data_IF_926119589772
#
_entry.id   IF_926119589772
#
_cell.length_a   1.000
_cell.length_b   1.000
_cell.length_c   1.000
_cell.angle_alpha   90.00
_cell.angle_beta   90.00
_cell.angle_gamma   90.00
#
_symmetry.space_group_name_H-M   'P 1'
#
loop_
_entity.id
_entity.type
_entity.pdbx_description
1 polymer ?
#
# COMPACT_ATOMS: atom_id res chain seq x y z
N UNK A 1 14.55 -7.25 -68.15
CA UNK A 1 13.93 -7.33 -66.80
C UNK A 1 14.56 -5.92 -66.17
N UNK A 2 12.99 -4.98 -66.37
CA UNK A 2 12.47 -3.66 -65.64
C UNK A 2 12.18 -4.12 -64.12
N UNK A 3 13.05 -4.05 -63.37
CA UNK A 3 12.44 -4.18 -61.92
C UNK A 3 12.46 -2.87 -61.26
N UNK A 4 11.13 -2.79 -61.06
CA UNK A 4 10.10 -1.60 -61.00
C UNK A 4 10.74 -1.10 -59.61
N UNK A 5 10.50 0.24 -59.71
CA UNK A 5 11.61 1.48 -58.72
C UNK A 5 10.75 1.33 -57.41
N UNK A 6 9.24 0.74 -57.97
CA UNK A 6 7.95 0.92 -56.70
C UNK A 6 8.91 -0.11 -55.37
N UNK A 7 9.30 -1.05 -55.63
CA UNK A 7 9.87 -1.88 -54.19
C UNK A 7 10.96 -1.52 -53.83
N UNK A 8 12.24 -0.24 -54.25
CA UNK A 8 13.24 0.11 -53.86
C UNK A 8 12.32 1.35 -52.86
N UNK A 9 11.77 2.13 -53.39
CA UNK A 9 11.04 2.84 -52.49
C UNK A 9 10.00 2.50 -51.16
N UNK A 10 9.62 1.35 -50.72
CA UNK A 10 9.21 0.59 -49.94
C UNK A 10 10.39 0.02 -49.16
N UNK A 11 11.53 -0.25 -49.24
CA UNK A 11 12.47 -0.91 -48.26
C UNK A 11 12.96 0.82 -47.95
N UNK A 12 13.14 1.76 -48.14
CA UNK A 12 13.49 2.80 -48.04
C UNK A 12 12.72 3.76 -46.47
N UNK A 13 11.36 3.09 -47.06
CA UNK A 13 10.15 4.04 -46.25
C UNK A 13 10.33 3.50 -44.41
N UNK A 14 10.74 2.35 -44.73
CA UNK A 14 10.82 1.41 -43.44
C UNK A 14 12.64 1.39 -42.37
N UNK A 15 13.63 1.80 -43.18
CA UNK A 15 14.19 2.31 -42.73
C UNK A 15 14.62 3.71 -42.23
N UNK A 16 13.48 4.23 -42.22
CA UNK A 16 13.80 5.79 -42.27
C UNK A 16 12.34 5.74 -40.30
N UNK A 17 11.69 4.73 -40.07
CA UNK A 17 10.83 4.70 -38.67
C UNK A 17 11.74 3.36 -38.15
N UNK A 18 12.63 2.97 -38.05
CA UNK A 18 13.31 1.86 -37.41
C UNK A 18 14.22 2.83 -36.40
N UNK A 19 14.11 3.28 -35.29
CA UNK A 19 15.04 3.82 -34.19
C UNK A 19 15.09 5.45 -34.39
N UNK A 20 13.82 6.08 -34.23
CA UNK A 20 14.11 7.35 -33.50
C UNK A 20 12.59 7.49 -32.57
N UNK A 21 12.25 6.14 -31.86
CA UNK A 21 11.47 6.68 -30.52
C UNK A 21 12.10 8.17 -30.15
N UNK A 22 12.04 8.87 -30.99
CA UNK A 22 12.32 10.45 -30.46
C UNK A 22 11.93 10.50 -28.76
N UNK A 23 12.34 9.69 -27.72
CA UNK A 23 11.77 9.98 -26.60
C UNK A 23 11.41 11.60 -26.54
N UNK A 24 9.69 11.92 -26.53
CA UNK A 24 8.99 13.50 -26.31
C UNK A 24 9.90 13.81 -25.58
N UNK A 25 10.84 15.00 -25.91
CA UNK A 25 11.19 15.83 -24.63
C UNK A 25 10.19 15.83 -23.65
N UNK A 26 10.25 14.98 -22.54
CA UNK A 26 9.24 15.27 -21.43
C UNK A 26 9.44 16.57 -20.92
N UNK A 27 8.78 18.03 -21.21
CA UNK A 27 9.19 18.92 -20.77
C UNK A 27 8.53 19.49 -19.63
N UNK A 28 8.38 18.70 -18.53
CA UNK A 28 8.01 18.97 -17.30
C UNK A 28 9.18 19.00 -16.26
N UNK A 29 10.20 19.48 -16.87
CA UNK A 29 11.38 19.80 -16.04
C UNK A 29 11.99 20.96 -16.89
N UNK A 30 12.23 21.75 -15.86
CA UNK A 30 12.86 23.38 -16.05
C UNK A 30 14.51 23.02 -15.86
N UNK A 31 15.16 23.96 -16.97
CA UNK A 31 16.99 23.93 -16.26
C UNK A 31 17.30 24.07 -14.88
N UNK A 32 18.05 23.35 -13.93
CA UNK A 32 18.38 22.83 -12.98
C UNK A 32 17.70 21.83 -12.18
N UNK A 33 16.21 21.66 -12.44
CA UNK A 33 15.55 20.47 -11.59
C UNK A 33 16.39 18.85 -11.56
N UNK A 34 17.22 18.96 -12.21
CA UNK A 34 18.06 17.68 -12.53
C UNK A 34 19.53 18.10 -11.25
N UNK A 35 19.72 19.19 -11.19
CA UNK A 35 20.55 19.02 -10.29
C UNK A 35 20.98 18.54 -8.68
N UNK A 36 21.76 17.90 -8.41
CA UNK A 36 21.80 17.40 -6.44
C UNK A 36 21.24 17.85 -5.54
N UNK A 37 21.23 19.26 -5.87
CA UNK A 37 20.34 20.18 -5.00
C UNK A 37 18.75 20.00 -4.74
N UNK A 38 18.43 19.73 -5.85
CA UNK A 38 16.72 19.55 -6.05
C UNK A 38 16.57 18.28 -5.98
N UNK A 39 17.16 16.95 -6.21
CA UNK A 39 16.82 15.87 -6.22
C UNK A 39 17.91 15.17 -6.33
N UNK A 40 17.93 13.56 -5.43
CA UNK A 40 18.90 12.66 -5.43
C UNK A 40 17.86 11.50 -5.45
N UNK A 41 18.95 10.45 -6.49
CA UNK A 41 17.99 9.27 -6.88
C UNK A 41 17.89 8.27 -5.25
N UNK A 42 17.04 7.43 -4.70
CA UNK A 42 17.09 6.68 -3.43
C UNK A 42 18.04 6.27 -3.09
N UNK A 43 18.96 5.47 -4.29
CA UNK A 43 20.07 4.76 -4.39
C UNK A 43 20.20 3.89 -3.04
N UNK A 44 21.25 3.92 -2.10
CA UNK A 44 20.95 2.73 -1.19
C UNK A 44 20.73 3.01 0.25
N UNK A 45 19.97 4.68 0.04
CA UNK A 45 19.19 4.78 1.36
C UNK A 45 17.47 3.88 1.30
N UNK A 46 16.90 3.53 2.62
CA UNK A 46 16.02 2.80 2.99
C UNK A 46 14.47 3.59 2.53
N UNK A 47 14.21 3.48 2.01
CA UNK A 47 13.00 3.79 1.29
C UNK A 47 11.72 3.88 2.28
N UNK A 48 12.04 3.39 3.58
CA UNK A 48 10.74 3.17 4.41
C UNK A 48 10.89 3.59 5.43
N UNK A 49 12.28 3.73 6.10
CA UNK A 49 12.29 4.05 7.16
C UNK A 49 13.01 5.37 7.65
N UNK A 50 12.91 5.73 8.36
CA UNK A 50 13.86 7.40 8.96
C UNK A 50 15.09 6.91 8.97
N UNK A 51 16.19 7.42 8.45
CA UNK A 51 17.79 7.34 8.37
C UNK A 51 18.50 7.32 9.99
N UNK A 52 19.15 6.61 10.55
CA UNK A 52 20.13 7.11 11.71
C UNK A 52 20.28 8.37 12.67
N UNK A 53 20.97 8.87 11.61
CA UNK A 53 21.38 10.54 11.46
C UNK A 53 20.09 11.59 12.35
N UNK A 54 19.13 10.88 12.66
CA UNK A 54 18.08 11.81 12.83
C UNK A 54 18.21 11.99 14.37
N UNK A 55 17.00 13.94 14.43
CA UNK A 55 16.90 13.93 16.06
C UNK A 55 15.42 14.21 16.23
N UNK A 56 14.89 14.23 17.14
CA UNK A 56 13.62 14.89 17.64
C UNK A 56 13.76 16.38 17.34
N UNK A 57 12.64 17.18 16.63
CA UNK A 57 12.41 18.71 16.58
C UNK A 57 12.34 19.66 15.46
N UNK A 58 12.00 20.53 15.42
CA UNK A 58 11.19 21.46 14.72
C UNK A 58 10.14 22.39 14.80
N UNK A 59 9.42 23.02 14.10
CA UNK A 59 8.35 24.12 14.71
C UNK A 59 7.10 23.18 15.08
N UNK A 60 7.12 22.14 14.65
CA UNK A 60 5.17 21.46 15.36
C UNK A 60 6.23 20.13 16.29
N UNK A 61 5.70 19.86 17.38
CA UNK A 61 5.49 18.77 18.19
C UNK A 61 5.39 17.51 17.32
N UNK A 62 6.29 16.45 17.54
CA UNK A 62 6.39 14.95 16.85
C UNK A 62 7.47 15.74 15.56
N UNK A 63 8.30 16.45 15.12
CA UNK A 63 8.75 16.47 14.16
C UNK A 63 10.48 15.63 13.96
N UNK A 64 10.39 16.05 13.30
CA UNK A 64 12.06 14.69 12.84
C UNK A 64 12.95 15.91 12.09
N UNK A 65 14.28 16.09 12.53
CA UNK A 65 15.11 16.67 11.58
C UNK A 65 16.58 16.15 11.36
N UNK A 66 16.99 16.05 10.15
CA UNK A 66 17.52 15.27 9.57
C UNK A 66 18.76 16.11 10.40
N UNK A 67 20.00 15.69 11.03
CA UNK A 67 20.74 15.94 11.80
C UNK A 67 22.00 16.69 11.48
N UNK A 68 22.63 16.25 9.78
CA UNK A 68 23.08 17.10 8.97
C UNK A 68 23.26 18.34 8.97
N UNK A 69 21.89 18.75 8.03
CA UNK A 69 21.60 19.32 7.80
C UNK A 69 20.09 20.68 8.42
N UNK A 70 19.64 19.57 9.45
CA UNK A 70 18.98 20.65 9.80
C UNK A 70 17.42 20.95 9.25
N UNK A 71 17.15 19.83 8.05
CA UNK A 71 16.30 20.01 7.78
C UNK A 71 14.72 18.90 7.91
N UNK A 72 13.94 19.45 8.03
CA UNK A 72 12.50 18.71 8.37
C UNK A 72 12.38 17.02 7.61
N UNK A 73 12.22 16.16 8.56
CA UNK A 73 11.83 15.06 7.27
C UNK A 73 10.06 15.06 6.89
N UNK A 74 10.20 14.63 5.50
CA UNK A 74 8.83 14.66 5.16
C UNK A 74 8.78 13.50 3.80
N UNK A 75 7.45 13.83 3.81
CA UNK A 75 7.27 12.46 2.60
C UNK A 75 6.50 13.09 1.94
N UNK A 76 5.91 13.18 0.25
CA UNK A 76 5.30 13.46 -0.65
C UNK A 76 5.33 12.43 -1.54
N UNK A 77 3.84 12.55 -2.27
CA UNK A 77 3.16 11.52 -3.32
C UNK A 77 2.87 11.89 -4.65
N UNK A 78 2.83 11.16 -5.67
CA UNK A 78 2.32 11.42 -6.93
C UNK A 78 1.26 10.14 -6.78
N UNK A 79 0.34 10.77 -6.78
CA UNK A 79 -0.96 9.78 -5.96
C UNK A 79 -1.86 9.59 -7.63
N UNK A 80 -2.07 8.52 -8.11
CA UNK A 80 -2.91 7.77 -9.29
C UNK A 80 -3.75 7.56 -9.22
N UNK A 81 -5.25 7.74 -10.10
CA UNK A 81 -6.24 7.08 -9.92
C UNK A 81 -6.42 6.30 -10.91
N UNK A 82 -7.83 5.46 -10.66
CA UNK A 82 -8.07 4.38 -11.87
C UNK A 82 -7.75 4.80 -13.13
N UNK A 83 -8.17 5.56 -13.75
CA UNK A 83 -8.16 6.54 -14.81
C UNK A 83 -6.35 7.18 -15.08
N UNK A 84 -6.04 6.90 -14.33
CA UNK A 84 -4.29 7.46 -14.69
C UNK A 84 -4.20 9.05 -14.47
N UNK A 85 -5.33 9.58 -13.93
CA UNK A 85 -5.23 11.59 -13.05
C UNK A 85 -4.33 11.01 -11.94
N UNK A 86 -3.91 12.62 -12.00
CA UNK A 86 -2.97 12.50 -11.07
C UNK A 86 -3.69 13.46 -9.60
N UNK A 87 -3.83 13.03 -9.04
CA UNK A 87 -4.37 13.97 -7.67
C UNK A 87 -3.29 15.09 -7.07
N UNK A 88 -3.67 16.23 -7.18
CA UNK A 88 -2.65 17.27 -6.35
C UNK A 88 -3.87 17.82 -5.37
N UNK A 89 -3.62 18.38 -4.59
CA UNK A 89 -4.08 19.76 -3.37
C UNK A 89 -3.39 20.55 -3.90
N UNK A 90 -4.64 21.57 -3.36
CA UNK A 90 -4.08 23.00 -3.27
C UNK A 90 -3.24 23.65 -2.29
N UNK A 91 -2.01 24.49 -2.68
CA UNK A 91 -0.96 24.82 -1.79
C UNK A 91 -1.59 25.67 -0.79
N UNK A 92 -1.28 25.84 0.27
CA UNK A 92 -1.94 26.25 1.60
C UNK A 92 -1.32 27.71 1.40
N UNK A 93 -2.12 29.13 2.18
CA UNK A 93 -1.79 30.38 2.11
C UNK A 93 -1.58 30.30 0.83
N UNK A 94 -1.41 30.85 0.08
CA UNK A 94 -1.20 31.85 -1.08
C UNK A 94 -1.55 30.90 -2.63
N UNK A 95 -2.69 30.18 -2.91
CA UNK A 95 -3.24 29.33 -3.72
C UNK A 95 -2.71 29.99 -4.86
N UNK A 96 -3.51 31.48 -4.91
CA UNK A 96 -3.67 32.26 -6.07
C UNK A 96 -2.51 32.26 -6.97
N UNK A 97 -1.10 32.61 -6.16
CA UNK A 97 -0.08 32.66 -6.59
C UNK A 97 0.55 31.15 -7.31
N UNK A 98 0.23 30.11 -6.07
CA UNK A 98 1.19 28.93 -6.89
C UNK A 98 0.04 28.04 -7.13
N UNK A 99 -0.78 27.75 -7.18
CA UNK A 99 -1.81 26.50 -7.61
C UNK A 99 -1.64 25.28 -6.81
N UNK A 100 -2.04 24.50 -7.36
CA UNK A 100 -2.29 23.35 -7.24
C UNK A 100 -0.78 22.45 -7.03
N UNK A 101 -0.42 21.76 -5.65
CA UNK A 101 0.84 20.81 -5.57
C UNK A 101 0.48 19.18 -5.69
N UNK A 102 1.69 18.95 -5.66
CA UNK A 102 1.79 17.64 -5.09
C UNK A 102 1.89 17.27 -4.06
N UNK A 103 0.37 16.31 -3.05
CA UNK A 103 0.62 16.33 -1.70
C UNK A 103 2.29 15.86 -0.99
N UNK A 104 2.93 16.95 0.15
CA UNK A 104 3.77 16.68 0.58
C UNK A 104 3.71 17.28 2.23
N UNK A 105 4.06 16.45 3.34
CA UNK A 105 3.49 16.46 4.16
C UNK A 105 5.46 16.36 5.33
N UNK A 106 4.76 15.99 6.47
CA UNK A 106 6.04 16.06 7.33
C UNK A 106 5.70 14.55 8.33
N UNK A 107 6.87 14.49 8.41
CA UNK A 107 6.91 13.33 9.12
C UNK A 107 6.64 13.27 10.98
N UNK A 108 5.73 12.82 11.79
CA UNK A 108 5.76 12.73 12.93
C UNK A 108 5.81 11.43 13.43
N UNK A 109 6.81 11.79 14.37
CA UNK A 109 7.35 10.55 15.23
C UNK A 109 6.12 9.80 16.12
N UNK A 110 5.18 10.78 16.80
CA UNK A 110 4.11 10.11 17.80
C UNK A 110 3.12 9.33 16.77
N UNK A 111 3.10 9.65 15.53
CA UNK A 111 1.92 8.88 14.59
C UNK A 111 2.34 8.02 13.53
N UNK A 112 3.92 7.99 13.09
CA UNK A 112 4.55 7.72 11.71
C UNK A 112 5.61 6.69 12.35
N UNK A 113 5.39 5.17 11.63
CA UNK A 113 6.83 4.03 11.85
C UNK A 113 7.48 4.13 11.52
N UNK A 114 6.86 3.98 10.18
CA UNK A 114 7.59 4.11 8.91
C UNK A 114 7.42 5.30 7.70
N UNK A 115 8.21 6.01 7.00
CA UNK A 115 7.90 7.27 5.91
C UNK A 115 6.89 6.43 5.34
N UNK A 116 6.12 5.18 4.75
CA UNK A 116 4.82 4.94 4.19
C UNK A 116 4.18 5.44 5.31
N UNK A 117 3.74 5.55 6.49
CA UNK A 117 2.81 5.72 7.35
C UNK A 117 2.96 7.45 6.90
N UNK A 118 4.02 8.31 7.16
CA UNK A 118 3.93 9.66 6.38
C UNK A 118 2.95 9.65 5.43
N UNK A 119 3.31 9.14 4.26
CA UNK A 119 2.57 9.29 3.09
C UNK A 119 1.07 9.29 3.01
N UNK A 120 0.70 7.72 4.30
CA UNK A 120 -0.62 7.65 4.18
C UNK A 120 -1.12 8.94 4.88
N UNK A 121 -0.86 8.95 6.18
CA UNK A 121 -1.09 10.17 7.14
C UNK A 121 -1.47 11.04 6.48
N UNK A 122 -0.15 12.38 6.12
CA UNK A 122 -0.40 13.23 5.18
C UNK A 122 -0.74 13.54 3.94
N UNK A 123 -1.33 12.25 3.01
CA UNK A 123 -2.48 12.44 1.93
C UNK A 123 -3.36 12.12 2.42
N UNK A 124 -4.18 11.75 2.99
CA UNK A 124 -5.62 11.76 3.74
C UNK A 124 -5.73 12.77 4.41
N UNK A 125 -5.03 13.70 5.75
CA UNK A 125 -5.21 14.81 6.29
C UNK A 125 -4.98 16.20 5.56
N UNK A 126 -4.25 16.59 4.68
CA UNK A 126 -3.79 17.70 3.57
C UNK A 126 -5.05 17.33 2.10
N UNK A 127 -5.29 16.50 2.08
CA UNK A 127 -5.60 16.11 0.72
C UNK A 127 -7.43 15.13 0.56
N UNK A 128 -7.23 14.66 1.88
CA UNK A 128 -8.27 13.79 1.80
C UNK A 128 -8.49 12.35 0.91
N UNK A 129 -6.58 12.28 0.66
CA UNK A 129 -6.77 10.77 -0.78
C UNK A 129 -6.65 9.56 0.51
N UNK A 130 -7.11 8.84 0.09
CA UNK A 130 -6.45 6.92 0.80
C UNK A 130 -5.98 6.44 -0.41
N UNK A 131 -4.13 6.35 0.27
CA UNK A 131 -3.59 5.46 -0.98
C UNK A 131 -3.33 4.66 -0.35
N UNK A 132 -3.11 3.64 -1.58
CA UNK A 132 -3.02 1.94 -1.36
C UNK A 132 -1.22 1.83 -1.03
N UNK A 133 -1.27 1.68 0.51
CA UNK A 133 0.19 1.77 0.67
C UNK A 133 1.28 0.72 -0.17
N UNK A 134 0.64 -1.04 -0.25
CA UNK A 134 0.96 -1.85 -1.52
C UNK A 134 1.57 -1.52 -2.67
N UNK A 135 0.91 -0.04 -3.17
CA UNK A 135 1.15 0.57 -4.50
C UNK A 135 2.37 1.80 -4.56
N UNK A 136 2.82 1.82 -3.08
CA UNK A 136 3.92 2.80 -2.59
C UNK A 136 4.86 2.40 -3.72
N UNK A 137 5.47 3.00 -4.47
CA UNK A 137 6.95 3.52 -5.48
C UNK A 137 8.02 4.09 -4.86
N UNK A 138 8.76 4.22 -3.97
CA UNK A 138 10.33 5.00 -3.60
C UNK A 138 10.57 5.81 -5.50
N UNK A 139 10.29 6.71 -5.25
CA UNK A 139 11.17 7.57 -6.56
C UNK A 139 12.15 7.86 -6.46
N UNK A 140 12.96 8.73 -5.05
CA UNK A 140 13.83 9.31 -5.03
C UNK A 140 13.74 10.52 -3.72
N UNK A 141 14.73 12.00 -3.34
CA UNK A 141 14.83 12.48 -2.54
C UNK A 141 14.89 13.82 -2.99
N UNK A 142 14.78 14.37 -2.26
CA UNK A 142 14.83 16.02 -2.13
C UNK A 142 14.63 16.81 -0.94
N UNK A 143 15.56 17.81 -1.01
CA UNK A 143 15.72 19.05 -0.10
C UNK A 143 16.99 18.21 0.51
N UNK A 144 17.86 17.92 -0.16
CA UNK A 144 19.27 17.82 0.64
C UNK A 144 19.18 16.31 1.09
N UNK A 145 18.09 15.85 1.04
CA UNK A 145 17.87 13.95 1.24
C UNK A 145 16.38 14.09 2.51
N UNK A 146 16.11 14.68 2.84
CA UNK A 146 15.14 15.27 3.92
C UNK A 146 13.50 14.80 3.70
N UNK A 147 12.98 14.97 2.09
CA UNK A 147 11.95 14.49 1.65
C UNK A 147 12.09 13.47 1.04
N UNK A 148 11.46 11.98 0.91
CA UNK A 148 11.03 11.30 0.57
C UNK A 148 9.58 11.15 -0.55
N UNK A 149 10.23 10.76 -1.88
CA UNK A 149 9.05 11.33 -3.10
C UNK A 149 8.43 9.06 -3.22
N UNK A 150 7.67 9.05 -3.38
CA UNK A 150 6.62 8.23 -3.80
C UNK A 150 5.53 8.03 -5.44
N UNK A 151 5.59 7.57 -5.75
CA UNK A 151 4.10 7.15 -6.54
C UNK A 151 3.47 6.28 -5.99
N UNK A 152 2.43 6.13 -5.83
CA UNK A 152 1.04 5.32 -5.35
C UNK A 152 -0.60 5.72 -5.94
N UNK A 153 -1.33 5.00 -5.32
CA UNK A 153 -2.70 4.49 -6.04
C UNK A 153 -3.58 5.16 -5.62
N UNK A 154 -3.89 6.28 -5.46
CA UNK A 154 -5.64 6.22 -4.63
C UNK A 154 -6.73 5.31 -5.37
N UNK A 155 -6.92 5.21 -3.68
CA UNK A 155 -8.40 3.96 -3.54
C UNK A 155 -9.48 5.06 -3.95
N UNK A 156 -9.75 5.98 -2.95
CA UNK A 156 -10.82 6.47 -2.99
C UNK A 156 -10.52 8.02 -2.32
N UNK A 157 -11.26 9.42 -2.25
CA UNK A 157 -11.33 10.23 -1.48
C UNK A 157 -12.35 10.67 -0.41
N UNK A 158 -11.70 11.26 0.03
CA UNK A 158 -12.80 11.65 1.75
C UNK A 158 -12.19 13.25 1.81
N UNK A 159 -13.29 13.30 3.33
CA UNK A 159 -13.01 15.11 3.45
C UNK A 159 -11.67 15.30 4.46
N UNK A 160 -10.76 15.97 3.67
CA UNK A 160 -9.72 16.39 4.31
C UNK A 160 -9.83 17.05 5.71
N UNK A 161 -8.93 16.51 6.68
CA UNK A 161 -9.20 16.80 8.34
C UNK A 161 -8.50 18.62 7.97
N UNK A 162 -7.45 18.93 7.02
CA UNK A 162 -6.91 19.93 7.58
C UNK A 162 -7.51 21.09 6.37
N UNK A 163 -8.64 22.27 6.66
CA UNK A 163 -9.53 22.93 5.69
C UNK A 163 -7.80 23.71 4.95
N UNK A 164 -8.74 23.36 3.43
CA UNK A 164 -7.96 23.89 2.09
C UNK A 164 -8.60 24.82 1.36
N UNK A 165 -7.96 25.78 0.42
CA UNK A 165 -8.67 27.65 0.25
C UNK A 165 -9.46 26.64 -1.08
N UNK A 166 -9.29 25.49 -1.61
CA UNK A 166 -9.52 24.83 -2.46
C UNK A 166 -9.97 23.28 -2.25
N UNK A 167 -11.06 22.24 -2.71
CA UNK A 167 -10.73 21.28 -2.42
C UNK A 167 -9.99 20.19 -3.92
N UNK A 168 -9.16 19.14 -3.12
CA UNK A 168 -8.41 18.49 -4.19
C UNK A 168 -8.74 17.90 -5.11
N UNK A 169 -8.23 17.73 -6.08
CA UNK A 169 -8.51 17.58 -7.81
C UNK A 169 -7.28 16.77 -8.65
N UNK A 170 -8.15 15.97 -9.09
CA UNK A 170 -7.45 14.93 -9.99
C UNK A 170 -7.25 15.61 -11.66
N UNK A 171 -6.01 15.43 -11.94
CA UNK A 171 -5.59 16.27 -13.32
C UNK A 171 -5.17 14.96 -14.08
N UNK A 172 -4.56 15.52 -15.61
CA UNK A 172 -4.86 14.83 -16.47
C UNK A 172 -3.07 14.66 -16.51
N UNK A 173 -2.72 13.77 -17.19
CA UNK A 173 -0.91 14.03 -17.12
C UNK A 173 -0.43 15.46 -17.65
N UNK A 174 -1.07 16.29 -18.88
CA UNK A 174 -0.97 17.00 -19.35
C UNK A 174 -1.18 18.60 -18.67
N UNK A 175 -2.35 18.47 -17.82
CA UNK A 175 -2.64 19.29 -16.98
C UNK A 175 -1.56 19.79 -15.65
N UNK A 176 -1.35 18.01 -14.90
CA UNK A 176 -0.37 17.92 -14.01
C UNK A 176 0.95 19.06 -14.97
N UNK A 177 1.33 19.11 -15.76
CA UNK A 177 2.60 19.17 -16.13
C UNK A 177 2.17 21.42 -16.23
N UNK A 178 1.19 21.69 -16.63
CA UNK A 178 0.43 22.79 -16.97
C UNK A 178 0.46 23.51 -15.09
N UNK A 179 -0.29 22.74 -14.37
CA UNK A 179 0.00 23.30 -12.71
C UNK A 179 1.10 23.40 -11.93
N UNK A 180 1.92 22.49 -12.66
CA UNK A 180 3.64 22.27 -12.16
C UNK A 180 4.49 22.60 -12.39
N UNK A 181 4.23 23.93 -13.53
CA UNK A 181 4.89 25.25 -13.91
C UNK A 181 4.22 26.56 -13.62
N UNK A 182 3.61 26.67 -12.63
CA UNK A 182 3.06 27.86 -11.70
C UNK A 182 3.92 27.71 -10.54
N UNK A 183 4.22 29.73 -10.42
CA UNK A 183 3.50 30.52 -11.21
C UNK A 183 4.53 30.49 -11.96
N UNK A 184 4.47 30.90 -13.64
CA UNK A 184 5.49 31.09 -14.56
C UNK A 184 6.95 31.87 -14.50
N UNK A 185 6.67 32.85 -13.15
CA UNK A 185 7.99 33.33 -12.61
C UNK A 185 8.67 33.07 -11.46
N UNK A 186 8.17 32.33 -10.88
CA UNK A 186 8.92 31.60 -9.46
C UNK A 186 8.40 29.93 -9.70
N UNK A 187 8.97 29.11 -10.72
CA UNK A 187 8.60 27.96 -10.87
C UNK A 187 10.28 26.67 -9.60
N UNK A 188 10.99 27.55 -8.85
CA UNK A 188 11.34 26.71 -8.17
C UNK A 188 11.39 26.30 -7.09
N UNK A 189 9.86 26.47 -6.61
CA UNK A 189 9.78 25.71 -5.33
C UNK A 189 8.57 24.76 -5.79
N UNK A 190 8.38 24.57 -6.62
CA UNK A 190 7.66 23.49 -7.32
C UNK A 190 9.20 21.91 -7.91
N UNK A 191 10.41 22.43 -7.93
CA UNK A 191 11.22 21.90 -8.93
C UNK A 191 10.96 20.32 -8.55
N UNK A 192 11.28 20.10 -7.03
CA UNK A 192 11.40 18.22 -6.26
C UNK A 192 10.34 17.89 -7.07
N UNK A 193 8.45 18.68 -7.27
CA UNK A 193 7.36 18.18 -7.09
C UNK A 193 7.49 17.26 -8.78
N UNK A 194 8.27 18.52 -9.68
CA UNK A 194 8.82 18.26 -11.33
C UNK A 194 9.25 16.85 -11.19
N UNK A 195 10.17 16.67 -10.75
CA UNK A 195 11.38 15.96 -10.43
C UNK A 195 10.53 14.88 -9.81
N UNK A 196 10.03 14.78 -8.72
CA UNK A 196 8.78 13.20 -8.60
C UNK A 196 7.92 12.60 -9.29
N UNK A 197 7.02 13.96 -10.07
CA UNK A 197 6.13 13.35 -11.44
C UNK A 197 7.09 13.38 -12.67
N UNK A 198 8.13 13.52 -13.43
CA UNK A 198 8.59 12.58 -14.07
C UNK A 198 9.82 12.03 -14.05
N UNK A 199 9.79 11.09 -12.64
CA UNK A 199 10.46 9.56 -12.25
C UNK A 199 8.87 8.35 -12.20
N UNK A 200 7.78 9.39 -11.71
CA UNK A 200 6.88 8.26 -11.52
C UNK A 200 6.28 7.50 -13.06
N UNK A 201 6.56 8.39 -13.76
CA UNK A 201 6.18 7.67 -15.32
C UNK A 201 7.13 6.86 -15.69
N UNK A 202 8.27 6.67 -14.58
CA UNK A 202 8.98 5.44 -15.22
C UNK A 202 10.00 4.57 -14.11
N UNK A 203 8.69 4.64 -13.11
CA UNK A 203 9.08 3.92 -11.47
C UNK A 203 9.28 2.52 -11.67
N UNK A 204 10.67 2.29 -11.12
CA UNK A 204 10.66 0.95 -10.93
C UNK A 204 9.62 -0.14 -10.28
N UNK A 205 8.75 -0.85 -10.57
CA UNK A 205 7.63 -1.39 -9.67
C UNK A 205 7.99 -2.88 -9.26
N UNK A 206 8.98 -3.14 -9.31
CA UNK A 206 10.07 -4.57 -8.66
C UNK A 206 10.52 -3.12 -7.04
N UNK A 207 10.04 -1.97 -7.20
CA UNK A 207 11.08 -2.01 -5.64
C UNK A 207 9.54 -1.48 -5.02
N UNK A 208 8.42 -1.35 -5.19
CA UNK A 208 7.17 -1.42 -4.46
C UNK A 208 7.23 -2.12 -3.03
N UNK A 209 6.07 -1.10 -2.49
CA UNK A 209 6.09 -1.07 -0.73
C UNK A 209 6.03 -3.00 -1.03
N UNK A 210 5.06 -3.47 -1.57
CA UNK A 210 4.60 -4.94 -1.22
C UNK A 210 5.71 -5.98 -1.67
N UNK A 211 6.65 -5.76 -2.11
CA UNK A 211 7.79 -6.31 -2.40
C UNK A 211 8.98 -6.05 -1.75
N UNK A 212 9.15 -4.94 -1.07
CA UNK A 212 10.50 -4.30 -0.56
C UNK A 212 10.24 -4.38 0.70
N UNK A 213 9.22 -3.67 1.71
CA UNK A 213 8.58 -3.37 3.03
C UNK A 213 9.22 -4.39 3.60
N UNK A 214 10.90 -4.24 4.65
CA UNK A 214 11.15 -4.91 5.65
C UNK A 214 10.62 -4.10 6.93
N UNK A 215 9.95 -5.21 7.77
CA UNK A 215 9.65 -4.71 9.05
C UNK A 215 11.20 -4.81 9.55
N UNK A 216 11.28 -3.45 10.35
CA UNK A 216 12.96 -3.64 11.22
C UNK A 216 12.53 -4.61 12.66
N UNK A 217 12.95 -5.33 12.64
CA UNK A 217 13.04 -6.35 13.92
C UNK A 217 12.75 -5.51 15.22
N UNK A 218 11.80 -5.50 15.54
CA UNK A 218 11.58 -5.76 16.93
C UNK A 218 11.23 -6.79 17.59
N UNK A 219 12.21 -7.60 18.60
CA UNK A 219 11.53 -8.68 19.12
C UNK A 219 10.04 -8.53 19.56
N UNK A 220 9.33 -8.71 18.84
CA UNK A 220 8.14 -9.33 19.52
C UNK A 220 7.95 -10.66 20.15
N UNK A 221 8.61 -10.90 21.16
CA UNK A 221 8.35 -11.97 22.66
C UNK A 221 6.96 -12.54 21.85
N UNK A 222 6.93 -13.77 21.56
CA UNK A 222 5.84 -14.66 21.18
C UNK A 222 5.24 -14.88 22.98
N UNK A 223 3.95 -15.40 23.11
CA UNK A 223 3.79 -15.90 23.81
C UNK A 223 4.69 -17.14 24.53
N UNK A 224 4.95 -17.58 25.52
CA UNK A 224 5.65 -19.02 26.38
C UNK A 224 5.52 -20.41 25.31
N UNK A 225 4.23 -20.36 24.20
CA UNK A 225 4.57 -21.35 23.35
C UNK A 225 4.49 -21.52 21.97
N UNK A 226 4.88 -20.08 21.54
CA UNK A 226 4.97 -19.41 20.04
C UNK A 226 5.59 -18.77 19.68
N UNK A 227 6.95 -18.94 18.63
CA UNK A 227 7.50 -17.85 18.35
C UNK A 227 6.74 -16.87 16.78
N UNK A 228 7.54 -15.46 16.97
CA UNK A 228 7.07 -14.46 16.20
C UNK A 228 8.71 -14.20 15.30
N UNK A 229 8.73 -13.94 13.92
CA UNK A 229 9.32 -13.81 13.06
C UNK A 229 8.99 -12.50 11.92
N UNK A 230 9.19 -11.65 12.12
CA UNK A 230 8.79 -10.62 10.92
C UNK A 230 9.39 -10.67 9.85
N UNK A 231 8.86 -10.95 8.78
CA UNK A 231 8.92 -10.99 7.34
C UNK A 231 8.26 -10.01 6.40
N UNK A 232 9.10 -8.72 6.55
CA UNK A 232 7.80 -7.56 6.55
C UNK A 232 7.01 -7.25 6.66
N UNK A 233 5.94 -6.86 6.07
CA UNK A 233 4.50 -6.99 6.62
C UNK A 233 4.22 -7.98 7.25
N UNK A 234 4.38 -9.05 6.90
CA UNK A 234 3.93 -10.70 7.53
C UNK A 234 4.72 -10.64 9.12
N UNK A 235 3.87 -11.43 9.98
CA UNK A 235 4.50 -11.88 10.91
C UNK A 235 4.46 -13.87 10.74
N UNK A 236 5.50 -14.10 10.39
CA UNK A 236 5.25 -15.25 10.11
C UNK A 236 5.75 -16.25 11.87
N UNK A 237 4.56 -17.13 12.10
CA UNK A 237 4.21 -18.41 13.30
C UNK A 237 4.90 -19.33 13.32
N UNK A 238 5.74 -19.87 14.33
CA UNK A 238 6.29 -21.14 14.51
C UNK A 238 6.04 -21.53 16.02
N UNK A 239 5.99 -23.31 15.97
CA UNK A 239 5.36 -23.70 17.17
C UNK A 239 6.23 -23.86 18.18
N UNK A 240 7.12 -24.18 17.87
CA UNK A 240 8.50 -24.57 18.96
C UNK A 240 10.19 -23.66 18.78
N UNK A 241 9.44 -22.52 18.80
CA UNK A 241 11.26 -21.81 18.92
C UNK A 241 11.45 -21.84 17.49
N UNK A 242 12.45 -20.63 16.83
CA UNK A 242 12.68 -20.57 15.39
C UNK A 242 14.32 -21.36 15.47
N UNK A 243 13.87 -22.51 14.61
CA UNK A 243 15.31 -23.66 13.93
C UNK A 243 15.32 -23.22 12.70
N UNK A 244 16.57 -22.54 12.25
CA UNK A 244 16.86 -22.35 10.98
C UNK A 244 16.33 -23.39 10.35
N UNK A 245 15.22 -23.26 9.04
CA UNK A 245 14.83 -24.30 8.00
C UNK A 245 13.23 -24.56 8.42
N UNK A 246 12.88 -24.54 9.30
CA UNK A 246 11.34 -24.65 9.56
C UNK A 246 9.97 -23.76 8.72
N UNK A 247 9.33 -24.61 8.51
CA UNK A 247 8.33 -23.89 7.78
C UNK A 247 7.03 -23.12 8.74
N UNK A 248 7.05 -21.74 8.81
CA UNK A 248 5.79 -21.32 9.46
C UNK A 248 4.24 -21.84 8.94
N UNK A 249 3.36 -22.04 10.60
CA UNK A 249 2.03 -22.63 10.41
C UNK A 249 1.22 -21.28 9.61
N UNK A 250 1.48 -20.38 10.03
CA UNK A 250 1.19 -19.38 9.49
C UNK A 250 1.62 -17.72 9.01
N UNK A 251 1.60 -17.13 8.08
CA UNK A 251 1.99 -15.45 8.07
C UNK A 251 0.47 -14.72 7.98
N UNK A 252 0.59 -13.83 9.75
CA UNK A 252 -0.53 -12.68 9.35
C UNK A 252 0.08 -11.35 9.11
N UNK A 253 -0.95 -11.28 8.33
CA UNK A 253 -0.74 -9.25 8.06
C UNK A 253 -2.18 -8.63 9.07
N UNK A 254 -1.24 -8.07 9.91
CA UNK A 254 -2.64 -6.53 10.39
C UNK A 254 -2.34 -5.01 9.67
N UNK A 255 -3.38 -5.31 9.05
CA UNK A 255 -3.93 -4.38 7.75
C UNK A 255 -4.56 -3.19 8.17
N UNK A 256 -3.37 -2.18 9.90
CA UNK A 256 -4.33 -1.48 10.29
C UNK A 256 -5.45 -0.35 9.73
N UNK A 257 -4.98 -0.15 8.01
CA UNK A 257 -5.72 1.15 7.87
C UNK A 257 -7.19 0.39 6.92
N UNK A 258 -6.88 -0.88 6.24
CA UNK A 258 -7.89 -1.46 5.54
C UNK A 258 -8.58 -2.05 7.32
N UNK A 259 -8.74 -1.93 8.35
CA UNK A 259 -9.31 -2.11 9.35
C UNK A 259 -9.27 -3.91 9.66
N UNK A 260 -8.20 -4.70 9.08
CA UNK A 260 -8.26 -6.37 8.21
C UNK A 260 -7.22 -6.82 8.68
N UNK A 261 -7.34 -8.31 9.39
CA UNK A 261 -6.43 -9.31 9.48
C UNK A 261 -6.60 -10.34 8.26
N UNK A 262 -5.24 -10.13 7.47
CA UNK A 262 -4.56 -11.55 6.59
C UNK A 262 -3.98 -12.80 7.31
N UNK A 263 -4.62 -13.86 6.76
CA UNK A 263 -3.93 -14.81 7.75
C UNK A 263 -3.57 -15.87 6.23
N UNK A 264 -1.91 -16.21 5.80
CA UNK A 264 -1.59 -16.62 4.61
C UNK A 264 -1.17 -17.75 4.77
N UNK A 265 -1.16 -18.81 4.21
CA UNK A 265 -0.92 -20.17 4.23
C UNK A 265 -1.21 -20.93 5.58
N UNK A 266 -2.38 -20.43 6.11
CA UNK A 266 -2.89 -21.02 7.95
C UNK A 266 -3.52 -22.23 7.90
N UNK A 267 -2.16 -22.74 8.92
CA UNK A 267 -2.99 -24.43 8.98
C UNK A 267 -3.61 -24.49 10.32
N UNK A 268 -4.73 -24.58 10.16
CA UNK A 268 -5.37 -24.44 11.40
C UNK A 268 -5.61 -25.80 12.62
N UNK A 269 -5.49 -26.98 11.58
CA UNK A 269 -5.21 -28.22 12.00
C UNK A 269 -3.62 -28.34 12.57
N UNK A 270 -2.84 -28.10 12.29
CA UNK A 270 -1.49 -28.10 12.59
C UNK A 270 -0.77 -27.15 14.06
N UNK A 271 -1.67 -26.21 14.38
CA UNK A 271 -1.45 -26.52 15.45
C UNK A 271 -1.47 -26.86 16.81
N UNK A 272 -0.23 -26.06 17.77
CA UNK A 272 -0.02 -27.35 18.30
C UNK A 272 -1.26 -27.51 19.82
N UNK A 273 -1.34 -28.84 20.08
CA UNK A 273 -2.07 -28.54 21.69
C UNK A 273 -1.90 -27.79 22.80
N UNK A 274 -3.01 -26.83 22.68
CA UNK A 274 -3.08 -26.11 23.45
C UNK A 274 -3.13 -24.48 22.91
N UNK A 275 -2.49 -24.11 21.69
CA UNK A 275 -2.83 -22.79 21.18
C UNK A 275 -4.21 -22.89 20.03
N UNK A 276 -4.74 -21.83 19.99
CA UNK A 276 -5.56 -21.91 18.93
C UNK A 276 -5.51 -20.28 17.91
N UNK A 277 -5.48 -20.79 16.77
CA UNK A 277 -5.26 -20.05 15.66
C UNK A 277 -5.78 -18.36 15.95
N UNK A 278 -7.08 -18.40 16.70
CA UNK A 278 -7.69 -17.34 16.57
C UNK A 278 -7.10 -16.58 17.57
N UNK A 279 -6.33 -17.19 18.96
CA UNK A 279 -5.99 -16.86 19.93
C UNK A 279 -4.40 -15.86 19.34
N UNK A 280 -4.08 -16.79 18.96
CA UNK A 280 -2.40 -15.91 18.03
C UNK A 280 -2.82 -14.92 17.31
N UNK A 281 -4.19 -14.94 16.61
CA UNK A 281 -4.31 -13.49 15.44
C UNK A 281 -4.44 -12.49 16.34
N UNK A 282 -5.64 -12.51 17.25
CA UNK A 282 -6.23 -12.05 18.17
C UNK A 282 -5.01 -10.89 18.83
N UNK A 283 -4.09 -12.00 19.37
CA UNK A 283 -3.19 -11.16 20.20
C UNK A 283 -2.39 -10.32 19.37
N UNK A 284 -1.71 -10.33 18.08
CA UNK A 284 -1.15 -9.85 17.17
C UNK A 284 -1.94 -8.32 16.78
N UNK A 285 -3.20 -8.86 16.50
CA UNK A 285 -3.79 -7.71 16.27
C UNK A 285 -3.90 -6.35 17.42
N UNK A 286 -3.94 -7.21 19.03
CA UNK A 286 -3.98 -6.17 20.23
C UNK A 286 -2.35 -5.80 20.09
N UNK A 287 -1.58 -6.58 19.75
CA UNK A 287 -0.62 -5.70 19.69
C UNK A 287 0.14 -4.72 19.08
N UNK A 288 -0.97 -4.37 17.88
CA UNK A 288 -0.81 -3.21 17.33
C UNK A 288 -1.64 -2.21 18.12
N UNK A 289 -1.41 -0.64 17.21
CA UNK A 289 -2.25 0.35 18.21
C UNK A 289 -3.71 1.01 18.44
N UNK A 290 -4.64 -0.36 17.61
CA UNK A 290 -5.99 -0.57 17.27
C UNK A 290 -6.48 -1.46 18.67
N UNK A 291 -7.93 -0.96 18.87
CA UNK A 291 -8.25 -1.44 19.69
C UNK A 291 -8.95 -2.95 18.87
N UNK A 292 -9.08 -4.12 19.29
CA UNK A 292 -9.77 -5.36 18.69
C UNK A 292 -11.04 -4.84 18.22
N UNK A 293 -11.97 -4.35 18.45
CA UNK A 293 -13.02 -4.21 17.74
C UNK A 293 -13.09 -3.14 16.78
N UNK A 294 -11.57 -2.75 16.26
CA UNK A 294 -11.86 -2.15 15.14
C UNK A 294 -11.66 -2.92 13.88
N UNK A 295 -11.37 -4.38 13.91
CA UNK A 295 -11.03 -5.04 12.80
C UNK A 295 -12.73 -5.41 12.32
N UNK A 296 -12.84 -4.79 10.68
CA UNK A 296 -13.74 -4.86 10.08
C UNK A 296 -13.86 -6.36 8.84
N UNK A 297 -12.63 -7.04 8.96
CA UNK A 297 -12.30 -8.30 8.39
C UNK A 297 -11.50 -9.54 8.46
N UNK A 298 -11.43 -10.33 7.85
CA UNK A 298 -10.85 -11.70 8.57
C UNK A 298 -10.43 -12.45 6.89
N UNK A 299 -9.48 -12.08 6.35
CA UNK A 299 -8.78 -12.77 5.22
C UNK A 299 -8.04 -14.14 5.68
N UNK A 300 -7.92 -15.48 4.90
CA UNK A 300 -7.33 -16.30 4.79
C UNK A 300 -7.01 -16.76 3.16
N UNK A 301 -5.75 -16.06 3.23
CA UNK A 301 -5.34 -16.49 1.56
C UNK A 301 -4.09 -17.37 1.51
N UNK A 302 -4.24 -18.27 -0.10
CA UNK A 302 -3.38 -19.67 -0.45
C UNK A 302 -4.14 -20.24 0.58
N UNK A 303 -5.53 -20.81 0.87
CA UNK A 303 -6.07 -21.90 1.45
C UNK A 303 -5.57 -23.32 1.37
N UNK A 304 -4.77 -23.65 1.94
CA UNK A 304 -4.06 -24.67 2.67
C UNK A 304 -4.92 -25.80 3.31
N UNK A 305 -5.84 -25.68 4.34
CA UNK A 305 -6.14 -26.42 5.21
C UNK A 305 -7.58 -27.30 4.47
N UNK A 306 -6.93 -28.96 4.49
CA UNK A 306 -7.84 -29.57 3.58
C UNK A 306 -9.56 -29.63 3.97
N UNK A 307 -9.74 -29.62 5.53
CA UNK A 307 -11.07 -29.39 5.68
C UNK A 307 -11.87 -28.23 5.64
N UNK A 308 -11.23 -27.14 5.21
CA UNK A 308 -11.55 -25.73 4.90
C UNK A 308 -12.18 -26.06 3.43
N UNK A 309 -10.82 -26.51 2.96
CA UNK A 309 -10.98 -26.65 0.75
C UNK A 309 -12.44 -27.30 0.61
N UNK A 310 -12.59 -28.73 1.54
CA UNK A 310 -13.82 -29.72 1.77
C UNK A 310 -15.05 -28.93 1.68
N UNK A 311 -15.45 -27.80 2.96
CA UNK A 311 -16.30 -26.91 3.41
C UNK A 311 -16.72 -25.90 2.12
N UNK A 312 -15.92 -25.53 1.32
CA UNK A 312 -15.88 -24.95 0.68
C UNK A 312 -16.67 -25.98 -0.89
N UNK A 313 -16.04 -26.54 -1.05
CA UNK A 313 -16.60 -27.48 -2.31
C UNK A 313 -18.17 -27.93 -1.82
N UNK A 314 -18.42 -28.24 -0.24
CA UNK A 314 -19.65 -28.29 -0.29
C UNK A 314 -20.60 -27.63 -0.46
N UNK A 315 -20.56 -26.34 0.11
CA UNK A 315 -21.51 -24.92 0.01
C UNK A 315 -21.13 -24.42 -0.92
N UNK A 316 -20.41 -24.53 -1.94
CA UNK A 316 -20.43 -24.57 -3.79
C UNK A 316 -21.74 -25.48 -4.30
N UNK A 317 -21.77 -26.86 -3.82
CA UNK A 317 -22.79 -27.73 -4.39
C UNK A 317 -24.17 -27.16 -3.46
N UNK A 318 -24.23 -27.28 -2.36
CA UNK A 318 -25.66 -26.52 -1.31
C UNK A 318 -25.80 -25.17 -2.18
N UNK A 319 -25.38 -24.29 -3.18
CA UNK A 319 -25.42 -23.13 -3.68
C UNK A 319 -25.84 -23.44 -5.13
N UNK A 320 -25.39 -25.21 -5.58
CA UNK A 320 -25.54 -25.27 -7.24
C UNK A 320 -24.92 -24.42 -8.21
N UNK A 321 -24.22 -24.30 -7.56
CA UNK A 321 -22.79 -23.64 -8.55
C UNK A 321 -21.36 -24.40 -9.15
N UNK A 322 -21.19 -24.32 -10.06
CA UNK A 322 -20.38 -25.36 -10.83
C UNK A 322 -18.68 -24.87 -10.50
N UNK A 323 -18.24 -23.78 -10.82
CA UNK A 323 -16.87 -23.53 -10.73
C UNK A 323 -17.37 -21.68 -9.93
N UNK A 324 -15.74 -21.10 -9.56
CA UNK A 324 -16.08 -19.63 -9.19
C UNK A 324 -15.80 -19.36 -8.09
N UNK A 325 -16.02 -17.90 -7.43
CA UNK A 325 -15.92 -17.55 -6.25
C UNK A 325 -17.13 -16.96 -6.23
N UNK A 326 -17.98 -17.03 -4.78
CA UNK A 326 -19.02 -16.94 -4.78
C UNK A 326 -19.54 -15.88 -3.09
N UNK A 327 -20.44 -15.50 -2.58
CA UNK A 327 -20.50 -15.14 -1.40
C UNK A 327 -22.02 -15.71 -1.00
N UNK A 328 -22.09 -15.92 0.64
CA UNK A 328 -23.04 -16.50 1.23
C UNK A 328 -23.14 -15.80 2.81
N UNK A 329 -24.45 -15.45 2.95
CA UNK A 329 -25.01 -14.65 3.93
C UNK A 329 -25.78 -15.01 5.19
N UNK A 330 -26.24 -14.52 6.36
CA UNK A 330 -27.20 -15.32 7.36
C UNK A 330 -28.66 -15.09 6.90
N UNK A 331 -28.74 -14.40 5.89
CA UNK A 331 -30.42 -13.67 5.51
C UNK A 331 -30.88 -15.08 4.91
N UNK A 332 -32.34 -14.07 5.64
CA UNK A 332 -33.21 -14.68 5.46
C UNK A 332 -33.61 -15.82 3.73
N UNK A 333 -33.18 -17.06 3.63
CA UNK A 333 -33.18 -17.10 2.42
C UNK A 333 -31.94 -17.84 1.79
N UNK A 334 -30.86 -17.23 1.78
CA UNK A 334 -29.39 -16.92 1.79
C UNK A 334 -28.67 -17.73 2.46
N UNK A 335 -28.63 -18.66 3.50
CA UNK A 335 -28.37 -19.76 4.41
C UNK A 335 -26.81 -20.25 3.75
N UNK A 336 -27.42 -20.94 2.09
CA UNK A 336 -26.72 -22.06 1.86
C UNK A 336 -25.14 -21.83 2.06
N UNK A 337 -24.36 -23.13 1.93
CA UNK A 337 -23.37 -22.55 2.23
C UNK A 337 -22.43 -22.05 3.75
N UNK A 338 -23.67 -21.15 4.01
CA UNK A 338 -23.19 -20.46 5.42
C UNK A 338 -22.87 -21.13 6.20
N UNK A 339 -24.05 -22.21 6.78
CA UNK A 339 -23.58 -23.09 7.84
C UNK A 339 -22.11 -23.91 7.81
N UNK A 340 -22.43 -24.72 6.46
CA UNK A 340 -21.20 -25.32 6.50
C UNK A 340 -19.65 -24.23 6.10
N UNK A 341 -19.31 -23.29 5.89
CA UNK A 341 -18.43 -22.26 6.02
C UNK A 341 -18.39 -22.17 7.75
N UNK A 342 -19.44 -21.48 8.10
CA UNK A 342 -19.19 -21.28 9.38
C UNK A 342 -18.59 -22.51 10.33
N UNK A 343 -18.40 -24.03 10.33
CA UNK A 343 -18.17 -25.07 10.53
C UNK A 343 -16.54 -25.33 10.18
N UNK A 344 -16.94 -24.95 9.34
CA UNK A 344 -15.07 -25.13 9.09
C UNK A 344 -14.00 -24.16 9.83
N UNK A 345 -12.72 -25.28 9.71
CA UNK A 345 -11.91 -24.81 10.73
C UNK A 345 -11.43 -23.09 10.61
N UNK A 346 -11.75 -22.11 9.64
CA UNK A 346 -11.51 -21.17 8.97
C UNK A 346 -13.00 -20.37 9.45
N UNK A 347 -13.77 -20.89 9.48
CA UNK A 347 -15.34 -20.35 10.01
C UNK A 347 -14.67 -20.39 11.31
N UNK A 348 -14.78 -21.10 12.13
CA UNK A 348 -14.63 -21.40 13.65
C UNK A 348 -13.78 -20.27 13.85
N UNK A 349 -12.31 -20.08 13.27
CA UNK A 349 -11.64 -18.84 13.92
C UNK A 349 -12.12 -18.02 13.61
N UNK A 350 -12.57 -17.43 12.78
CA UNK A 350 -13.47 -16.16 12.30
C UNK A 350 -14.63 -15.55 13.12
N UNK A 351 -15.04 -16.86 13.37
CA UNK A 351 -15.82 -16.31 14.17
C UNK A 351 -15.60 -16.00 16.15
N UNK A 352 -14.51 -17.12 16.16
CA UNK A 352 -13.83 -16.30 17.86
C UNK A 352 -13.01 -15.21 17.49
N UNK A 353 -12.87 -14.63 16.56
CA UNK A 353 -11.72 -13.30 16.25
C UNK A 353 -12.95 -12.28 15.99
N UNK A 354 -13.89 -12.68 15.73
CA UNK A 354 -15.17 -11.93 15.73
C UNK A 354 -15.85 -11.98 17.09
N UNK A 355 -16.36 -12.91 17.89
CA UNK A 355 -16.61 -12.33 19.23
C UNK A 355 -15.55 -11.45 20.32
N UNK A 356 -14.24 -11.74 19.63
CA UNK A 356 -13.25 -11.12 20.55
C UNK A 356 -13.33 -9.64 20.09
N UNK A 357 -13.85 -9.12 19.07
CA UNK A 357 -13.97 -8.15 18.54
C UNK A 357 -15.67 -7.49 18.71
N UNK A 358 -15.73 -8.19 19.63
CA UNK A 358 -17.84 -7.41 19.99
C UNK A 358 -18.52 -7.81 18.84
N UNK A 359 -18.27 -8.57 17.48
CA UNK A 359 -18.61 -8.54 16.04
C UNK A 359 -19.65 -9.75 16.14
N UNK A 360 -20.25 -9.80 15.06
CA UNK A 360 -21.13 -11.20 13.75
C UNK A 360 -19.92 -10.84 12.78
N UNK A 361 -20.31 -12.14 12.17
CA UNK A 361 -19.80 -12.62 10.90
C UNK A 361 -21.23 -12.24 9.88
N UNK A 362 -21.13 -11.28 8.99
CA UNK A 362 -22.17 -10.44 8.40
C UNK A 362 -21.81 -11.31 6.90
N UNK A 363 -21.16 -11.49 6.50
CA UNK A 363 -20.81 -12.09 5.32
C UNK A 363 -19.36 -12.91 4.87
N UNK A 364 -19.75 -13.87 3.89
CA UNK A 364 -18.57 -14.98 3.69
C UNK A 364 -18.49 -14.95 2.16
N UNK A 365 -17.38 -14.31 1.43
CA UNK A 365 -16.91 -14.21 0.35
C UNK A 365 -15.56 -15.07 0.08
N UNK A 366 -16.02 -16.45 -1.20
CA UNK A 366 -14.58 -16.84 -1.70
C UNK A 366 -13.87 -16.63 -2.91
N UNK A 367 -13.29 -16.31 -3.43
CA UNK A 367 -12.43 -15.96 -4.87
C UNK A 367 -11.52 -17.31 -4.90
N UNK A 368 -11.90 -17.96 -6.03
CA UNK A 368 -11.57 -18.84 -6.49
C UNK A 368 -10.02 -18.30 -7.56
N UNK A 369 -9.36 -18.09 -7.28
CA UNK A 369 -8.00 -17.49 -7.95
C UNK A 369 -6.69 -18.44 -7.31
N UNK A 370 -5.42 -17.72 -8.39
CA UNK A 370 -4.32 -18.16 -7.46
C UNK A 370 -3.66 -17.42 -6.78
N UNK A 371 -3.60 -16.86 -5.94
CA UNK A 371 -4.19 -17.87 -4.49
C UNK A 371 -5.72 -17.83 -4.63
N UNK A 372 -6.24 -18.85 -4.25
CA UNK A 372 -7.77 -19.07 -3.44
C UNK A 372 -8.23 -18.39 -2.25
N UNK A 373 -8.90 -17.70 -1.44
CA UNK A 373 -9.48 -16.68 -0.72
C UNK A 373 -10.92 -17.17 -0.43
N UNK A 374 -10.70 -16.99 0.89
CA UNK A 374 -12.24 -16.45 2.24
C UNK A 374 -11.79 -15.53 2.80
N UNK A 375 -12.86 -14.29 2.92
CA UNK A 375 -13.04 -13.80 3.45
C UNK A 375 -14.29 -12.88 4.23
N UNK A 376 -14.32 -13.28 5.72
CA UNK A 376 -15.23 -12.77 6.55
C UNK A 376 -15.23 -11.67 6.99
N UNK A 377 -16.82 -11.17 6.84
CA UNK A 377 -16.95 -9.68 7.03
C UNK A 377 -17.44 -9.49 8.53
N UNK A 378 -17.23 -8.59 9.25
CA UNK A 378 -17.73 -8.40 10.30
C UNK A 378 -18.29 -7.13 10.81
N UNK A 379 -19.57 -7.11 11.35
CA UNK A 379 -20.55 -5.98 11.90
C UNK A 379 -20.78 -5.96 13.16
N UNK A 380 -21.19 -5.31 13.44
CA UNK A 380 -22.09 -4.77 15.06
C UNK A 380 -22.86 -5.53 15.58
#
# INVERSE_FOLDING_TARGET
MQYSMINVQKLALWGAFSLIAVKAQTDDLLPGDDSEAVWKPMGKVDPWYLPADVVDGGDKDGSVLQKATGNRIRCGVVGYDKEDNIWMIPANGNFDQVGYILPRGGYDSRSDKSIADCVLRESKEEGGLIIDINSLIPLGLSNGGAVYWYKGNVTETVEPTEPRPRPPKGFTVDDTRAELLKPPGKPAKKADMRQAFHNSATADESTRYELTFTAKEGSATGGSDYSVKDLGRWKAIYTDGFTNGEQAIMKVLCDVYGYRIVANEAWASQVPLGLSLSSVITQLWTATTLDINEVTSIKFSEIVDPATQTAISNARTELGESAGGFTTTNDLGETKGWNTLMASPYGVVASEVAKAAGKGIAGISITDGNPSEILFTLEQ
#
